data_IF_236954903429
#
_entry.id   IF_236954903429
#
_cell.length_a   1.000
_cell.length_b   1.000
_cell.length_c   1.000
_cell.angle_alpha   90.00
_cell.angle_beta   90.00
_cell.angle_gamma   90.00
#
_symmetry.space_group_name_H-M   'P 1'
#
loop_
_entity.id
_entity.type
_entity.pdbx_description
1 polymer ?
#
# COMPACT_ATOMS: atom_id res chain seq x y z
N UNK A 1 -6.99 -4.14 21.41
CA UNK A 1 -5.42 -3.90 21.85
C UNK A 1 -4.52 -3.91 20.34
N UNK A 2 -4.81 -5.45 20.14
CA UNK A 2 -3.51 -5.45 18.83
C UNK A 2 -3.55 -4.16 17.04
N UNK A 3 -5.20 -4.09 17.19
CA UNK A 3 -5.37 -3.71 15.87
C UNK A 3 -4.91 -2.08 15.93
N UNK A 4 -4.66 -1.36 17.40
CA UNK A 4 -4.44 -0.06 17.24
C UNK A 4 -2.89 0.12 17.19
N UNK A 5 -2.56 -0.68 18.22
CA UNK A 5 -0.68 -0.54 17.46
C UNK A 5 -0.11 -1.28 16.47
N UNK A 6 -0.72 -1.96 15.62
CA UNK A 6 -0.26 -2.11 13.94
C UNK A 6 -1.40 -0.83 13.28
N UNK A 7 -2.15 0.09 13.14
CA UNK A 7 -1.89 1.04 12.61
C UNK A 7 -1.66 2.02 12.93
N UNK A 8 -1.31 2.07 14.49
CA UNK A 8 0.17 3.23 14.63
C UNK A 8 1.66 3.14 14.35
N UNK A 9 1.75 1.66 13.63
CA UNK A 9 2.89 1.06 13.29
C UNK A 9 3.28 1.55 12.10
N UNK A 10 1.91 1.37 11.16
CA UNK A 10 1.33 1.86 9.75
C UNK A 10 1.53 2.99 9.48
N UNK A 11 1.36 4.45 10.06
CA UNK A 11 1.37 5.60 10.30
C UNK A 11 2.68 5.94 10.56
N UNK A 12 3.23 5.37 11.55
CA UNK A 12 5.02 5.69 11.62
C UNK A 12 5.39 5.44 10.20
N UNK A 13 5.19 4.26 9.72
CA UNK A 13 6.01 3.67 8.38
C UNK A 13 5.86 4.33 7.44
N UNK A 14 4.83 4.87 7.39
CA UNK A 14 4.26 5.87 6.21
C UNK A 14 4.68 7.77 6.27
N UNK A 15 5.02 7.97 7.72
CA UNK A 15 5.46 9.25 7.87
C UNK A 15 7.17 9.08 7.48
N UNK A 16 7.60 8.16 7.69
CA UNK A 16 9.39 7.87 7.80
C UNK A 16 9.69 7.77 5.62
N UNK A 17 8.64 7.04 5.06
CA UNK A 17 8.83 7.04 3.47
C UNK A 17 8.68 8.99 3.47
N UNK A 18 7.72 9.64 4.10
CA UNK A 18 7.64 11.04 3.81
C UNK A 18 8.43 11.71 3.83
N UNK A 19 9.59 11.11 4.41
CA UNK A 19 11.12 11.97 5.17
C UNK A 19 11.92 10.93 4.35
N UNK A 20 11.76 10.30 3.37
CA UNK A 20 12.68 9.65 2.39
C UNK A 20 13.81 8.43 2.91
N UNK A 21 13.04 7.82 4.22
CA UNK A 21 13.91 7.44 4.84
C UNK A 21 12.67 5.32 5.14
N UNK A 22 13.11 4.89 4.03
CA UNK A 22 13.17 3.44 3.66
C UNK A 22 13.22 2.23 4.88
N UNK A 23 15.01 2.67 5.15
CA UNK A 23 15.22 1.78 6.62
C UNK A 23 14.00 2.08 7.66
N UNK A 24 14.04 3.03 8.47
CA UNK A 24 13.26 3.47 9.18
C UNK A 24 11.48 2.63 9.45
N UNK A 25 11.20 3.41 7.67
CA UNK A 25 9.71 2.65 7.34
C UNK A 25 9.65 1.05 7.78
N UNK A 26 10.51 0.65 6.70
CA UNK A 26 10.75 -1.21 7.50
C UNK A 26 10.90 -2.05 8.42
N UNK A 27 11.28 -1.03 9.38
CA UNK A 27 11.87 -1.55 10.87
C UNK A 27 10.18 -1.16 10.97
N UNK A 28 9.34 -0.07 11.19
CA UNK A 28 8.16 -0.16 11.67
C UNK A 28 7.16 -1.00 10.97
N UNK A 29 6.83 -1.17 9.76
CA UNK A 29 6.10 -2.31 8.77
C UNK A 29 6.69 -3.76 9.48
N UNK A 30 8.04 -4.22 9.62
CA UNK A 30 7.84 -5.23 9.98
C UNK A 30 7.79 -5.83 11.19
N UNK A 31 7.20 -4.94 12.06
CA UNK A 31 6.43 -4.86 13.72
C UNK A 31 5.10 -5.33 13.17
N UNK A 32 4.71 -5.03 12.48
CA UNK A 32 3.26 -5.30 11.69
C UNK A 32 3.14 -6.85 10.96
N UNK A 33 3.99 -6.78 10.44
CA UNK A 33 3.81 -8.39 9.38
C UNK A 33 4.42 -9.84 10.32
N UNK A 34 5.29 -9.15 11.33
CA UNK A 34 5.76 -10.34 12.26
C UNK A 34 4.34 -10.48 13.30
N UNK A 35 3.26 -10.26 13.71
CA UNK A 35 2.32 -10.35 14.27
C UNK A 35 0.61 -10.51 13.49
N UNK A 36 0.58 -10.09 12.10
CA UNK A 36 -0.46 -10.12 11.60
C UNK A 36 -1.16 -11.36 10.88
N UNK A 37 -2.81 -11.68 11.65
CA UNK A 37 -3.19 -12.73 11.03
C UNK A 37 -3.66 -11.94 9.49
N UNK A 38 -3.50 -12.74 8.63
CA UNK A 38 -3.87 -12.87 7.08
C UNK A 38 -4.98 -12.20 6.59
N UNK A 39 -5.57 -11.47 7.58
CA UNK A 39 -6.55 -10.40 6.95
C UNK A 39 -6.96 -8.89 7.33
N UNK A 40 -5.72 -8.61 7.01
CA UNK A 40 -5.61 -6.90 6.96
C UNK A 40 -4.18 -6.65 5.56
N UNK A 41 -5.44 -6.99 4.33
CA UNK A 41 -4.87 -7.41 3.23
C UNK A 41 -4.52 -5.95 2.38
N UNK A 42 -4.75 -4.88 3.18
CA UNK A 42 -4.07 -3.52 2.43
C UNK A 42 -2.28 -3.45 3.05
N UNK A 43 -2.17 -4.09 4.05
CA UNK A 43 -0.70 -4.30 4.62
C UNK A 43 0.53 -4.73 3.44
N UNK A 44 -0.37 -5.92 2.73
CA UNK A 44 0.70 -6.56 1.63
C UNK A 44 1.02 -5.68 0.44
N UNK A 45 -0.15 -4.97 0.01
CA UNK A 45 -0.13 -3.78 -1.16
C UNK A 45 0.87 -2.38 -0.56
N UNK A 46 0.66 -2.04 1.03
CA UNK A 46 1.57 -0.98 1.66
C UNK A 46 3.08 -1.75 1.61
N UNK A 47 3.64 -3.11 1.52
CA UNK A 47 4.49 -3.62 1.88
C UNK A 47 5.12 -3.49 1.06
N UNK A 48 4.84 -3.66 -0.37
CA UNK A 48 5.18 -3.99 -1.54
C UNK A 48 5.53 -2.52 -2.32
N UNK A 49 4.75 -1.59 -2.27
CA UNK A 49 5.38 0.04 -1.88
C UNK A 49 6.73 0.09 -1.49
N UNK A 50 6.59 -0.21 -0.46
CA UNK A 50 7.69 0.17 0.59
C UNK A 50 8.92 -0.85 0.05
N UNK A 51 9.00 -1.88 -0.54
CA UNK A 51 9.81 -2.46 -1.62
C UNK A 51 10.33 -1.89 -2.62
N UNK A 52 9.07 -1.11 -3.19
CA UNK A 52 9.90 -0.39 -4.73
C UNK A 52 10.64 0.93 -4.33
N UNK A 53 10.65 1.22 -2.77
CA UNK A 53 11.26 2.67 -2.27
C UNK A 53 12.59 2.24 -2.50
N UNK A 54 12.57 0.43 -1.61
CA UNK A 54 13.58 0.14 -1.28
C UNK A 54 14.84 -0.40 -2.19
N UNK A 55 14.32 0.07 -3.61
CA UNK A 55 14.77 -0.65 -5.11
C UNK A 55 14.95 -2.02 -5.54
N UNK A 56 13.75 -2.72 -4.78
CA UNK A 56 13.37 -4.05 -4.56
C UNK A 56 12.23 -3.92 -5.87
N UNK A 57 12.05 -3.31 -6.84
CA UNK A 57 11.39 -3.27 -7.76
C UNK A 57 10.51 -4.39 -8.08
N UNK A 58 11.48 -5.55 -8.77
CA UNK A 58 10.81 -7.02 -9.00
C UNK A 58 9.70 -7.56 -8.22
N UNK A 59 10.39 -7.97 -6.50
CA UNK A 59 9.43 -8.19 -5.99
C UNK A 59 8.22 -6.90 -5.74
N UNK A 60 8.73 -5.78 -5.42
CA UNK A 60 7.72 -4.75 -5.52
C UNK A 60 6.57 -5.36 -6.19
N UNK A 61 6.49 -5.52 -7.46
CA UNK A 61 5.82 -5.64 -8.86
C UNK A 61 5.30 -6.82 -8.66
N UNK A 62 5.61 -7.86 -8.44
CA UNK A 62 5.59 -9.15 -7.87
C UNK A 62 4.28 -9.22 -7.31
N UNK A 63 4.48 -8.35 -5.92
CA UNK A 63 3.49 -8.40 -4.52
C UNK A 63 2.12 -7.74 -4.80
N UNK A 64 2.55 -6.38 -6.14
CA UNK A 64 1.51 -5.41 -6.20
C UNK A 64 0.57 -6.63 -7.09
N UNK A 65 0.90 -7.31 -7.91
CA UNK A 65 0.16 -7.92 -8.94
C UNK A 65 -0.54 -9.08 -8.00
N UNK A 66 0.11 -9.93 -7.23
CA UNK A 66 -0.82 -10.88 -5.89
C UNK A 66 -1.53 -10.11 -5.41
N UNK A 67 -1.24 -8.95 -4.57
CA UNK A 67 -2.45 -8.22 -3.41
C UNK A 67 -3.52 -7.72 -4.56
N UNK A 68 -3.40 -7.35 -6.07
CA UNK A 68 -4.40 -7.08 -6.90
C UNK A 68 -5.08 -8.05 -7.53
N UNK A 69 -4.90 -9.46 -7.85
CA UNK A 69 -5.57 -10.35 -7.91
C UNK A 69 -6.68 -10.80 -6.57
N UNK A 70 -6.26 -10.79 -5.70
CA UNK A 70 -6.65 -11.23 -4.49
C UNK A 70 -7.70 -10.16 -4.28
N UNK A 71 -8.14 -8.88 -4.67
CA UNK A 71 -9.06 -7.94 -4.69
C UNK A 71 -9.49 -8.04 -6.03
N UNK A 72 -9.77 -7.77 -7.06
CA UNK A 72 -10.18 -7.44 -8.40
C UNK A 72 -11.19 -8.41 -8.31
N UNK A 73 -11.81 -9.34 -7.30
CA UNK A 73 -13.20 -9.95 -8.04
C UNK A 73 -14.27 -9.13 -6.55
N UNK A 74 -13.86 -8.18 -5.95
CA UNK A 74 -14.53 -7.53 -4.80
C UNK A 74 -14.92 -6.65 -5.86
N UNK A 75 -16.18 -6.04 -5.34
CA UNK A 75 -17.10 -4.50 -5.45
C UNK A 75 -16.63 -3.59 -4.63
N UNK A 76 -16.57 -3.70 -3.48
CA UNK A 76 -16.27 -2.68 -2.48
C UNK A 76 -15.34 -1.65 -2.68
N UNK A 77 -15.89 -0.40 -2.32
CA UNK A 77 -14.62 0.40 -2.16
C UNK A 77 -13.57 0.26 -1.85
N UNK A 78 -13.03 -0.22 -0.39
CA UNK A 78 -12.14 -0.33 0.10
C UNK A 78 -11.40 -1.21 -0.98
N UNK A 79 -11.80 -2.83 -1.48
CA UNK A 79 -11.39 -3.65 -2.22
C UNK A 79 -10.96 -2.89 -3.38
N UNK A 80 -11.49 -1.95 -4.36
CA UNK A 80 -11.44 -0.92 -5.33
C UNK A 80 -10.06 -0.08 -5.47
N UNK A 81 -9.89 0.73 -3.97
CA UNK A 81 -9.32 1.24 -4.07
C UNK A 81 -7.62 0.64 -3.67
N UNK A 82 -7.95 -0.70 -3.10
CA UNK A 82 -6.37 -1.19 -2.98
C UNK A 82 -5.73 -1.66 -4.41
N UNK A 83 -6.70 -2.77 -5.30
CA UNK A 83 -6.88 -2.04 -6.53
C UNK A 83 -6.31 -1.34 -6.94
N UNK A 84 -6.85 -0.04 -7.22
CA UNK A 84 -6.09 1.47 -7.94
C UNK A 84 -4.76 2.11 -7.13
N UNK A 85 -4.49 1.64 -5.93
CA UNK A 85 -3.32 1.54 -4.98
C UNK A 85 -1.86 0.84 -6.08
N UNK A 86 -2.62 -0.39 -6.27
CA UNK A 86 -1.14 -1.43 -6.76
C UNK A 86 -0.99 -1.10 -8.27
N UNK A 87 -2.07 -0.61 -9.18
CA UNK A 87 -2.33 -0.32 -10.50
C UNK A 87 -1.11 1.15 -10.38
N UNK A 88 -1.49 1.91 -9.42
CA UNK A 88 -0.49 3.39 -9.54
C UNK A 88 0.35 3.00 -9.18
N UNK A 89 1.15 2.62 -8.06
CA UNK A 89 2.70 2.17 -8.01
C UNK A 89 3.67 1.07 -9.09
N UNK A 90 2.47 0.22 -9.47
CA UNK A 90 3.04 -0.64 -10.72
C UNK A 90 3.45 0.56 -11.80
N UNK A 91 2.29 0.93 -12.15
CA UNK A 91 2.73 2.13 -13.25
C UNK A 91 4.03 3.09 -13.19
N UNK A 92 3.99 3.25 -11.67
CA UNK A 92 5.12 4.28 -11.55
C UNK A 92 6.30 3.81 -11.15
N UNK A 93 6.80 2.16 -11.40
CA UNK A 93 7.78 1.59 -11.28
C UNK A 93 8.39 0.87 -12.32
N UNK A 94 7.37 0.55 -13.49
CA UNK A 94 7.61 0.53 -14.80
C UNK A 94 8.19 1.42 -16.09
N UNK A 95 7.51 3.20 -15.24
CA UNK A 95 7.82 4.36 -15.77
C UNK A 95 6.51 4.23 -17.06
N UNK A 96 5.76 3.72 -16.72
CA UNK A 96 3.99 3.90 -17.38
C UNK A 96 3.89 5.23 -17.56
N UNK A 97 2.87 5.44 -18.60
CA UNK A 97 2.34 6.68 -19.14
C UNK A 97 1.49 7.24 -17.76
N UNK A 98 -0.05 7.83 -18.20
CA UNK A 98 -1.06 8.78 -17.29
C UNK A 98 -1.12 7.39 -15.93
N UNK A 99 -0.16 7.56 -15.03
CA UNK A 99 -0.04 6.76 -13.88
C UNK A 99 -1.45 7.15 -12.84
N UNK A 100 -1.03 9.10 -12.62
CA UNK A 100 -2.20 10.00 -11.62
C UNK A 100 -3.80 9.41 -11.89
N UNK A 101 -4.16 9.03 -13.59
CA UNK A 101 -4.85 8.56 -13.69
C UNK A 101 -5.65 7.45 -12.58
N UNK A 102 -4.97 6.63 -11.82
CA UNK A 102 -5.30 4.97 -11.11
C UNK A 102 -5.64 6.24 -10.21
N UNK A 103 -4.74 6.99 -9.22
CA UNK A 103 -4.60 8.12 -8.10
C UNK A 103 -5.88 8.52 -8.13
N UNK A 104 -6.48 9.49 -8.88
CA UNK A 104 -7.35 10.06 -9.35
C UNK A 104 -8.70 9.23 -8.86
N UNK A 105 -8.71 8.01 -9.91
CA UNK A 105 -10.27 7.51 -9.45
C UNK A 105 -10.20 6.76 -8.13
N UNK A 106 -8.92 6.41 -7.31
CA UNK A 106 -8.90 6.00 -5.91
C UNK A 106 -9.39 7.06 -4.44
N UNK A 107 -9.21 8.31 -5.19
CA UNK A 107 -9.35 9.20 -4.40
C UNK A 107 -10.54 9.39 -4.68
N UNK A 108 -11.73 9.59 -5.40
CA UNK A 108 -13.06 9.30 -5.60
C UNK A 108 -13.91 8.27 -5.33
N UNK A 109 -13.02 7.46 -4.74
CA UNK A 109 -13.85 6.37 -3.93
C UNK A 109 -14.40 6.85 -2.69
N UNK A 110 -15.94 6.60 -2.18
CA UNK A 110 -16.36 6.54 -1.13
C UNK A 110 -15.84 5.37 0.02
N UNK A 111 -14.52 5.67 0.47
CA UNK A 111 -13.82 4.39 1.31
C UNK A 111 -13.37 4.77 2.51
N UNK A 112 -12.91 4.03 3.87
CA UNK A 112 -12.38 4.67 4.88
C UNK A 112 -11.61 5.37 4.64
N UNK A 113 -11.64 6.69 5.65
CA UNK A 113 -10.28 7.79 6.20
C UNK A 113 -9.02 7.65 5.67
N UNK A 114 -8.85 5.87 6.90
CA UNK A 114 -7.77 5.13 7.16
C UNK A 114 -7.22 4.79 5.77
N UNK A 115 -7.34 4.75 4.85
CA UNK A 115 -7.01 3.64 3.60
C UNK A 115 -6.73 5.08 2.42
N UNK A 116 -7.57 5.75 2.38
CA UNK A 116 -7.05 6.84 1.81
C UNK A 116 -5.76 7.78 2.09
N UNK A 117 -5.14 7.80 3.26
CA UNK A 117 -3.82 8.54 3.36
C UNK A 117 -2.98 8.10 2.82
N UNK A 118 -2.84 6.81 2.43
CA UNK A 118 -1.79 6.24 1.57
C UNK A 118 -1.48 6.76 0.52
N UNK A 119 -2.25 7.10 -0.47
CA UNK A 119 -2.58 7.83 -1.42
C UNK A 119 -2.09 9.29 -1.75
N UNK A 120 -2.39 10.19 -0.43
CA UNK A 120 -2.20 11.40 -0.18
C UNK A 120 -0.70 11.48 0.21
N UNK A 121 0.41 10.96 -0.38
CA UNK A 121 1.69 11.35 0.00
C UNK A 121 2.46 12.48 -0.90
#
# INVERSE_FOLDING_TARGET
MFRIISAYRLLKSLKYLQKNDASQSRQYLDKVLGVHDKHFDFIVAFDAMVMGVESRHDESLKRFREARILWEEYSDPDSQYIVLFCRYWECILVEGGNCEKFKNQALGLDTGKRVRMFLRL
#
